data_IF_003002826024
#
_entry.id   IF_003002826024
#
_cell.length_a   1.000
_cell.length_b   1.000
_cell.length_c   1.000
_cell.angle_alpha   90.00
_cell.angle_beta   90.00
_cell.angle_gamma   90.00
#
_symmetry.space_group_name_H-M   'P 1'
#
loop_
_entity.id
_entity.type
_entity.pdbx_description
1 polymer ?
#
# COMPACT_ATOMS: atom_id res chain seq x y z
N UNK A 1 15.63 85.13 -50.89
CA UNK A 1 14.36 85.62 -50.85
C UNK A 1 13.39 85.16 -49.61
N UNK A 2 13.51 86.05 -48.97
CA UNK A 2 12.70 86.21 -47.71
C UNK A 2 12.79 84.83 -46.38
N UNK A 3 13.15 85.52 -45.04
CA UNK A 3 12.61 85.85 -43.66
C UNK A 3 12.63 84.45 -42.56
N UNK A 4 13.47 83.99 -41.83
CA UNK A 4 13.45 84.80 -40.80
C UNK A 4 12.30 84.61 -39.73
N UNK A 5 12.89 84.64 -38.24
CA UNK A 5 11.98 84.70 -36.83
C UNK A 5 10.98 83.31 -36.50
N UNK A 6 11.02 82.43 -35.69
CA UNK A 6 11.32 82.51 -33.83
C UNK A 6 9.67 81.99 -33.84
N UNK A 7 9.15 80.91 -32.74
CA UNK A 7 9.78 81.35 -31.33
C UNK A 7 9.81 79.68 -30.70
N UNK A 8 10.26 80.03 -29.46
CA UNK A 8 10.21 78.65 -28.21
C UNK A 8 8.95 78.88 -27.43
N UNK A 9 8.41 76.94 -27.30
CA UNK A 9 8.40 77.29 -25.95
C UNK A 9 7.75 75.51 -25.68
N UNK A 10 7.68 75.10 -24.64
CA UNK A 10 6.83 73.82 -23.79
C UNK A 10 7.13 72.36 -24.22
N UNK A 11 8.49 72.09 -22.69
CA UNK A 11 8.56 70.59 -22.59
C UNK A 11 7.15 69.90 -22.44
N UNK A 12 7.84 68.77 -22.88
CA UNK A 12 6.73 67.30 -21.83
C UNK A 12 7.77 66.72 -22.08
N UNK A 13 8.15 66.15 -20.75
CA UNK A 13 9.15 65.07 -20.45
C UNK A 13 8.64 63.59 -20.64
N UNK A 14 8.38 63.03 -21.65
CA UNK A 14 8.23 61.41 -21.67
C UNK A 14 8.75 60.59 -21.07
N UNK A 15 9.80 60.30 -20.52
CA UNK A 15 10.82 59.56 -20.52
C UNK A 15 10.15 57.74 -21.13
N UNK A 16 11.21 56.95 -21.40
CA UNK A 16 10.36 55.85 -22.25
C UNK A 16 9.85 54.83 -20.83
N UNK A 17 8.53 54.51 -21.41
CA UNK A 17 7.96 53.85 -19.75
C UNK A 17 8.80 52.50 -19.28
N UNK A 18 9.26 52.42 -17.99
CA UNK A 18 8.72 51.23 -17.70
C UNK A 18 9.32 50.08 -18.25
N UNK A 19 10.78 49.21 -17.81
CA UNK A 19 11.26 47.76 -17.56
C UNK A 19 10.01 47.50 -16.50
N UNK A 20 9.16 46.67 -17.27
CA UNK A 20 8.12 46.07 -16.14
C UNK A 20 9.17 44.97 -15.42
N UNK A 21 9.57 45.21 -14.01
CA UNK A 21 9.93 44.32 -13.26
C UNK A 21 8.80 43.16 -13.49
N UNK A 22 9.25 42.30 -13.65
CA UNK A 22 8.15 41.14 -13.31
C UNK A 22 8.68 40.39 -11.91
N UNK A 23 8.10 41.40 -11.20
CA UNK A 23 8.41 41.04 -9.79
C UNK A 23 7.25 40.41 -9.50
N UNK A 24 7.67 39.22 -8.41
CA UNK A 24 6.63 38.07 -8.48
C UNK A 24 6.28 36.58 -9.42
N UNK A 25 6.98 36.36 -10.17
CA UNK A 25 6.98 35.07 -10.56
C UNK A 25 6.46 34.27 -8.65
N UNK A 26 5.98 33.98 -7.99
CA UNK A 26 5.60 33.53 -6.75
C UNK A 26 6.57 32.09 -7.23
N UNK A 27 6.92 31.87 -6.12
CA UNK A 27 8.37 30.89 -6.16
C UNK A 27 7.65 29.62 -6.65
N UNK A 28 8.14 29.02 -8.25
CA UNK A 28 8.03 27.53 -8.34
C UNK A 28 8.18 26.67 -7.33
N UNK A 29 7.46 26.30 -6.91
CA UNK A 29 6.86 25.59 -5.72
C UNK A 29 8.53 24.85 -5.73
N UNK A 30 9.75 24.78 -4.86
CA UNK A 30 10.58 24.24 -4.18
C UNK A 30 10.58 23.12 -3.40
N UNK A 31 10.49 21.32 -4.12
CA UNK A 31 10.06 20.25 -3.08
C UNK A 31 11.58 20.22 -2.34
N UNK A 32 12.96 21.34 -2.69
CA UNK A 32 14.06 21.02 -1.55
C UNK A 32 14.18 21.57 -0.39
N UNK A 33 12.92 22.83 -0.29
CA UNK A 33 12.67 23.66 0.90
C UNK A 33 11.94 23.13 1.82
N UNK A 34 11.46 21.75 1.18
CA UNK A 34 10.55 21.58 2.57
C UNK A 34 11.00 20.27 3.52
N UNK A 35 10.94 20.98 4.92
CA UNK A 35 12.04 19.73 5.81
C UNK A 35 11.63 17.98 5.55
N UNK A 36 12.67 17.03 5.24
CA UNK A 36 12.27 15.65 4.88
C UNK A 36 11.19 15.08 6.43
N UNK A 37 11.84 15.66 7.81
CA UNK A 37 10.67 14.66 8.31
C UNK A 37 9.51 15.13 8.45
N UNK A 38 8.70 16.37 7.79
CA UNK A 38 7.48 17.19 7.90
C UNK A 38 6.69 16.12 6.18
N UNK A 39 7.68 15.70 5.25
CA UNK A 39 7.31 15.16 3.78
C UNK A 39 6.32 13.56 4.72
N UNK A 40 6.94 12.92 5.11
CA UNK A 40 6.07 11.47 5.87
C UNK A 40 4.82 11.74 6.37
N UNK A 41 4.86 13.15 6.87
CA UNK A 41 3.58 13.57 7.73
C UNK A 41 2.19 13.72 6.71
N UNK A 42 2.65 14.33 6.11
CA UNK A 42 2.00 15.05 4.76
C UNK A 42 1.43 13.89 3.89
N UNK A 43 2.20 12.88 3.81
CA UNK A 43 2.26 11.19 3.02
C UNK A 43 1.43 10.45 3.76
N UNK A 44 1.33 10.67 4.86
CA UNK A 44 0.35 9.51 6.00
C UNK A 44 -1.02 9.86 5.55
N UNK A 45 -1.19 11.35 5.10
CA UNK A 45 -2.88 11.69 4.94
C UNK A 45 -2.92 11.40 3.29
N UNK A 46 -2.15 10.70 2.66
CA UNK A 46 -2.64 10.67 0.82
C UNK A 46 -2.99 9.19 1.27
N UNK A 47 -4.05 8.54 0.94
CA UNK A 47 -4.78 7.67 1.31
C UNK A 47 -4.60 6.91 0.21
N UNK A 48 -4.33 7.48 -0.99
CA UNK A 48 -4.85 6.40 -2.27
C UNK A 48 -2.76 6.29 -3.01
N UNK A 49 -2.86 4.89 -2.94
CA UNK A 49 -1.26 4.57 -3.29
C UNK A 49 -0.94 5.12 -4.79
N UNK A 50 -1.86 5.52 -5.40
CA UNK A 50 -1.63 6.08 -6.81
C UNK A 50 -0.71 7.43 -6.81
N UNK A 51 -1.11 8.16 -5.31
CA UNK A 51 -0.89 9.48 -5.01
C UNK A 51 0.61 9.66 -5.01
N UNK A 52 0.90 8.46 -3.66
CA UNK A 52 2.19 8.06 -3.20
C UNK A 52 3.14 8.02 -4.04
N UNK A 53 2.79 7.11 -5.14
CA UNK A 53 3.57 6.59 -6.67
C UNK A 53 3.86 7.51 -7.49
N UNK A 54 3.12 8.73 -7.60
CA UNK A 54 2.92 9.80 -8.21
C UNK A 54 4.23 10.97 -7.35
N UNK A 55 3.52 11.30 -5.83
CA UNK A 55 5.07 12.06 -5.23
C UNK A 55 6.29 11.18 -5.16
N UNK A 56 6.54 10.00 -5.00
CA UNK A 56 7.64 9.21 -5.59
C UNK A 56 8.41 9.09 -6.66
N UNK A 57 8.28 9.71 -7.61
CA UNK A 57 8.03 9.82 -9.06
C UNK A 57 8.81 11.33 -9.23
N UNK A 58 8.55 12.58 -8.24
CA UNK A 58 9.05 13.99 -8.59
C UNK A 58 10.32 14.22 -8.29
N UNK A 59 10.97 13.79 -7.38
CA UNK A 59 12.26 13.90 -6.53
C UNK A 59 12.57 13.02 -5.99
N UNK A 60 14.07 13.01 -5.91
CA UNK A 60 14.50 12.49 -5.13
C UNK A 60 14.36 12.73 -3.09
N UNK A 61 13.97 13.53 -2.81
CA UNK A 61 13.57 13.80 -1.13
C UNK A 61 12.35 13.56 -0.96
N UNK A 62 11.74 13.84 -2.33
CA UNK A 62 10.11 13.07 -2.22
C UNK A 62 10.30 11.23 -2.38
N UNK A 63 10.98 11.06 -3.25
CA UNK A 63 11.53 9.31 -3.12
C UNK A 63 11.52 8.54 -1.65
N UNK A 64 12.52 9.49 -1.09
CA UNK A 64 12.81 9.11 0.44
C UNK A 64 12.14 9.35 1.26
N UNK A 65 10.94 10.41 1.56
CA UNK A 65 9.98 10.50 2.19
C UNK A 65 8.72 9.46 2.12
N UNK A 66 8.50 9.09 0.65
CA UNK A 66 7.46 8.49 0.23
C UNK A 66 7.63 6.94 0.73
N UNK A 67 8.95 6.49 -0.02
CA UNK A 67 9.18 4.96 -0.28
C UNK A 67 8.87 4.33 0.81
N UNK A 68 8.78 4.78 2.50
CA UNK A 68 9.04 3.48 3.44
C UNK A 68 7.16 3.63 3.73
N UNK A 69 6.89 4.63 3.59
CA UNK A 69 5.12 5.12 3.15
C UNK A 69 4.57 3.84 2.35
N UNK A 70 4.98 3.73 1.33
CA UNK A 70 4.48 3.18 -0.19
C UNK A 70 4.81 1.56 0.27
N UNK A 71 6.46 1.13 1.02
CA UNK A 71 5.93 -0.39 1.13
C UNK A 71 5.92 -0.56 2.06
N UNK A 72 5.46 0.48 3.45
CA UNK A 72 4.63 0.02 4.92
C UNK A 72 3.43 -1.21 4.62
N UNK A 73 2.69 -1.29 3.26
CA UNK A 73 1.93 -2.48 3.46
C UNK A 73 2.27 -2.92 2.36
N UNK A 74 3.03 -4.51 1.87
CA UNK A 74 2.88 -5.30 0.89
C UNK A 74 1.58 -5.68 0.65
N UNK A 75 0.57 -5.63 -0.60
CA UNK A 75 -0.23 -6.34 -0.94
C UNK A 75 -0.49 -6.70 -2.55
N UNK A 76 -0.84 -8.30 -1.77
CA UNK A 76 -1.51 -8.69 -3.22
C UNK A 76 -3.16 -9.03 -3.77
N UNK A 77 -2.95 -8.11 -4.99
CA UNK A 77 -4.27 -7.52 -5.53
C UNK A 77 -4.28 -8.80 -7.15
N UNK A 78 -5.80 -8.87 -7.03
CA UNK A 78 -6.26 -9.52 -7.93
C UNK A 78 -7.39 -8.08 -8.72
N UNK A 79 -6.36 -8.42 -9.98
CA UNK A 79 -7.05 -6.89 -10.83
C UNK A 79 -7.42 -7.79 -11.95
N UNK A 80 -9.15 -7.51 -12.67
CA UNK A 80 -9.90 -7.54 -13.77
C UNK A 80 -9.13 -6.44 -14.74
N UNK A 81 -8.48 -7.62 -15.50
CA UNK A 81 -7.89 -6.14 -16.93
C UNK A 81 -8.99 -6.26 -17.98
N UNK A 82 -8.37 -5.15 -19.09
CA UNK A 82 -9.56 -4.87 -19.79
C UNK A 82 -10.13 -5.90 -20.44
N UNK A 83 -9.56 -6.82 -20.82
CA UNK A 83 -9.65 -8.03 -21.64
C UNK A 83 -10.35 -9.05 -20.62
N UNK A 84 -11.16 -8.73 -19.65
CA UNK A 84 -11.97 -9.89 -18.50
C UNK A 84 -11.29 -10.29 -17.84
N UNK A 85 -9.73 -11.01 -18.35
CA UNK A 85 -8.58 -11.81 -17.91
C UNK A 85 -8.20 -11.44 -16.64
N UNK A 86 -8.18 -12.33 -15.17
CA UNK A 86 -7.82 -11.57 -13.83
C UNK A 86 -6.30 -11.84 -14.12
N UNK A 87 -5.74 -10.65 -12.98
CA UNK A 87 -4.46 -10.70 -13.04
C UNK A 87 -3.80 -10.73 -11.52
N UNK A 88 -2.85 -11.12 -11.60
CA UNK A 88 -2.28 -10.94 -10.13
C UNK A 88 -1.06 -10.14 -10.27
N UNK A 89 -1.35 -8.93 -9.41
CA UNK A 89 -0.38 -8.27 -9.08
C UNK A 89 0.34 -8.25 -7.57
N UNK A 90 1.77 -8.77 -7.71
CA UNK A 90 2.26 -8.55 -6.23
C UNK A 90 3.33 -8.07 -6.22
N UNK A 91 4.13 -7.27 -5.59
CA UNK A 91 5.11 -6.15 -5.47
C UNK A 91 6.54 -7.19 -5.37
N UNK A 92 6.18 -8.70 -5.44
CA UNK A 92 7.68 -9.44 -4.96
C UNK A 92 8.93 -9.56 -5.93
N UNK A 93 8.38 -9.14 -7.02
CA UNK A 93 9.45 -9.24 -8.34
C UNK A 93 10.40 -7.65 -7.85
N UNK A 94 9.72 -6.75 -7.44
CA UNK A 94 10.24 -5.58 -7.28
C UNK A 94 11.20 -5.94 -5.63
N UNK A 95 11.09 -6.03 -4.89
CA UNK A 95 11.60 -6.48 -3.80
C UNK A 95 12.91 -7.48 -4.30
N UNK A 96 12.66 -8.24 -4.92
CA UNK A 96 13.95 -9.34 -5.51
C UNK A 96 14.84 -8.28 -5.93
N UNK A 97 14.88 -7.21 -6.75
CA UNK A 97 15.46 -6.80 -7.71
C UNK A 97 15.98 -5.68 -7.00
N UNK A 98 15.20 -5.12 -5.70
CA UNK A 98 15.63 -4.00 -4.91
C UNK A 98 15.59 -4.36 -3.58
N UNK A 99 15.99 -5.10 -2.48
CA UNK A 99 15.78 -6.58 -1.52
C UNK A 99 16.21 -5.06 -0.27
N UNK A 100 17.12 -3.91 -0.40
CA UNK A 100 16.76 -2.32 0.42
C UNK A 100 15.31 -2.24 0.85
N UNK A 101 14.46 -2.34 0.01
CA UNK A 101 13.34 -1.94 0.25
C UNK A 101 12.15 -3.03 1.60
N UNK A 102 12.62 -4.07 1.87
CA UNK A 102 12.21 -4.81 2.14
C UNK A 102 12.08 -4.59 3.79
N UNK A 103 13.22 -4.36 4.28
CA UNK A 103 13.07 -3.15 5.66
C UNK A 103 11.56 -2.27 6.11
N UNK A 104 11.41 -1.86 5.26
CA UNK A 104 10.08 -0.71 5.13
C UNK A 104 8.93 -1.86 5.25
N UNK A 105 9.07 -2.86 5.38
CA UNK A 105 7.17 -3.43 4.82
C UNK A 105 7.29 -4.41 6.65
N UNK A 106 6.43 -3.47 6.85
CA UNK A 106 5.54 -4.14 8.36
C UNK A 106 4.50 -4.73 8.26
N UNK A 107 3.84 -4.40 7.33
CA UNK A 107 2.23 -5.40 6.84
C UNK A 107 2.00 -6.30 5.93
N UNK A 108 1.90 -7.52 5.78
CA UNK A 108 1.94 -8.44 4.35
C UNK A 108 0.23 -8.65 4.27
N UNK A 109 -0.26 -8.63 3.18
CA UNK A 109 -1.88 -8.95 2.67
C UNK A 109 -1.46 -9.86 1.64
N UNK A 110 -1.92 -11.24 1.62
CA UNK A 110 -1.64 -12.12 0.74
C UNK A 110 -2.97 -12.87 0.53
N UNK A 111 -3.26 -13.59 -0.81
CA UNK A 111 -4.64 -13.92 -1.30
C UNK A 111 -4.02 -15.34 -2.05
N UNK A 112 -4.92 -16.58 -1.66
CA UNK A 112 -5.20 -17.65 -1.90
C UNK A 112 -5.12 -17.67 -4.07
N UNK A 113 -5.31 -16.63 -4.25
CA UNK A 113 -5.80 -16.58 -5.86
C UNK A 113 -4.47 -16.72 -6.45
N UNK A 114 -3.21 -16.47 -5.59
CA UNK A 114 -1.47 -16.06 -6.29
C UNK A 114 -1.07 -17.78 -6.34
N UNK A 115 -1.50 -18.76 -5.58
CA UNK A 115 -1.40 -20.26 -5.73
C UNK A 115 -1.71 -19.93 -7.26
N UNK A 116 -3.29 -20.37 -7.42
CA UNK A 116 -4.05 -20.55 -8.36
C UNK A 116 -3.91 -20.44 -9.74
N UNK A 117 -3.61 -18.60 -9.44
CA UNK A 117 -3.59 -17.82 -11.02
C UNK A 117 -2.30 -17.94 -11.66
N UNK A 118 -1.09 -17.90 -10.65
CA UNK A 118 0.55 -17.87 -11.08
C UNK A 118 1.37 -18.64 -10.42
N UNK A 119 1.57 -19.74 -9.99
CA UNK A 119 2.33 -20.94 -9.10
C UNK A 119 4.13 -20.22 -9.28
N UNK A 120 4.36 -19.80 -10.38
CA UNK A 120 5.25 -19.30 -10.71
C UNK A 120 5.86 -18.19 -9.91
N UNK A 121 4.85 -16.98 -9.41
CA UNK A 121 4.89 -16.13 -8.47
C UNK A 121 4.78 -16.68 -7.17
N UNK A 122 4.25 -17.53 -6.89
CA UNK A 122 4.04 -17.77 -5.43
C UNK A 122 5.89 -18.06 -4.54
N UNK A 123 6.55 -19.25 -5.59
CA UNK A 123 8.14 -18.69 -5.11
C UNK A 123 8.57 -17.21 -5.10
N UNK A 124 8.45 -16.40 -6.07
CA UNK A 124 8.88 -15.38 -5.20
C UNK A 124 8.23 -14.42 -4.16
N UNK A 125 6.74 -14.30 -4.07
CA UNK A 125 6.19 -14.31 -3.15
C UNK A 125 7.23 -14.50 -1.49
N UNK A 126 7.10 -16.45 -1.76
CA UNK A 126 8.16 -16.53 -0.65
C UNK A 126 9.50 -16.02 -0.10
N UNK A 127 10.73 -16.16 -1.52
CA UNK A 127 11.72 -15.41 -1.41
C UNK A 127 11.32 -14.09 -1.03
N UNK A 128 10.71 -12.65 -1.58
CA UNK A 128 10.52 -11.65 -1.13
C UNK A 128 10.29 -11.58 0.21
N UNK A 129 9.61 -12.24 1.17
CA UNK A 129 9.04 -12.74 2.40
C UNK A 129 10.37 -12.78 3.41
N UNK A 130 11.32 -14.07 3.23
CA UNK A 130 12.12 -14.01 3.66
C UNK A 130 13.09 -12.67 3.62
N UNK A 131 13.38 -12.00 3.35
CA UNK A 131 13.54 -10.45 2.99
C UNK A 131 12.72 -9.61 4.10
N UNK A 132 11.93 -9.84 4.60
CA UNK A 132 11.50 -8.76 5.07
C UNK A 132 11.40 -9.14 6.61
N UNK A 133 12.36 -8.59 7.16
CA UNK A 133 13.11 -8.51 8.47
C UNK A 133 12.15 -7.78 9.45
N UNK A 134 11.24 -6.63 8.94
CA UNK A 134 10.37 -5.96 10.19
C UNK A 134 8.76 -6.57 10.06
N UNK A 135 8.60 -7.29 9.93
CA UNK A 135 6.60 -7.54 9.81
C UNK A 135 6.31 -7.69 11.32
N UNK A 136 4.88 -7.24 11.27
CA UNK A 136 4.53 -6.90 12.36
C UNK A 136 3.33 -7.92 12.69
N UNK A 137 2.68 -7.55 10.76
CA UNK A 137 0.82 -8.21 10.60
C UNK A 137 1.00 -8.45 9.45
N UNK A 138 0.69 -10.27 9.47
CA UNK A 138 0.23 -10.52 8.07
C UNK A 138 -1.00 -10.83 8.00
N UNK A 139 -1.88 -10.85 7.07
CA UNK A 139 -2.88 -10.80 6.57
C UNK A 139 -2.93 -11.95 5.20
N UNK A 140 -4.32 -12.85 5.50
CA UNK A 140 -4.58 -14.16 4.81
C UNK A 140 -6.05 -13.61 4.41
N UNK A 141 -6.43 -13.50 3.32
CA UNK A 141 -7.26 -14.15 2.23
C UNK A 141 -7.77 -14.79 1.57
N UNK A 142 -8.82 -15.55 1.45
CA UNK A 142 -9.46 -17.08 0.45
C UNK A 142 -10.18 -16.46 -0.61
N UNK A 143 -9.71 -16.35 -1.83
CA UNK A 143 -10.36 -15.86 -2.85
C UNK A 143 -10.15 -16.51 -3.93
N UNK A 144 -10.07 -18.43 -3.27
CA UNK A 144 -10.12 -19.25 -4.82
C UNK A 144 -11.18 -19.56 -4.72
N UNK A 145 -11.97 -19.52 -6.30
CA UNK A 145 -13.36 -20.50 -6.22
C UNK A 145 -13.75 -21.74 -6.12
N UNK A 146 -12.34 -22.31 -5.90
CA UNK A 146 -12.53 -24.11 -5.60
C UNK A 146 -12.10 -24.47 -4.12
N UNK A 147 -11.40 -23.50 -3.69
CA UNK A 147 -10.39 -23.50 -2.12
C UNK A 147 -9.33 -24.34 -2.67
N UNK A 148 -9.08 -25.23 -3.60
CA UNK A 148 -8.35 -25.86 -3.39
C UNK A 148 -6.81 -25.52 -3.97
N UNK A 149 -5.85 -26.53 -2.60
CA UNK A 149 -4.61 -26.20 -2.60
C UNK A 149 -4.26 -24.38 -1.49
N UNK A 150 -5.03 -24.20 -0.84
CA UNK A 150 -5.33 -22.79 -0.13
C UNK A 150 -4.06 -22.85 1.13
N UNK A 151 -4.70 -24.22 1.38
CA UNK A 151 -3.93 -24.46 3.02
C UNK A 151 -2.03 -25.08 2.51
N UNK A 152 -1.90 -25.72 1.96
CA UNK A 152 -0.54 -25.82 1.58
C UNK A 152 -0.16 -24.65 0.99
N UNK A 153 -0.96 -23.63 0.51
CA UNK A 153 -0.23 -22.24 0.09
C UNK A 153 0.09 -21.37 1.66
N UNK A 154 -1.04 -21.31 2.12
CA UNK A 154 -1.06 -20.97 3.49
C UNK A 154 0.31 -21.58 4.41
N UNK A 155 0.30 -22.61 4.59
CA UNK A 155 0.89 -23.49 5.39
C UNK A 155 2.88 -22.71 4.81
N UNK A 156 3.05 -23.18 3.90
CA UNK A 156 4.25 -22.23 3.16
C UNK A 156 4.51 -21.15 3.79
N UNK A 157 3.16 -19.72 3.52
CA UNK A 157 3.64 -18.34 3.89
C UNK A 157 3.81 -18.26 5.83
N UNK A 158 3.06 -19.48 6.61
CA UNK A 158 3.04 -19.70 7.83
C UNK A 158 4.56 -20.18 8.11
N UNK A 159 4.81 -21.34 7.51
CA UNK A 159 6.31 -22.18 7.88
C UNK A 159 7.71 -20.61 7.79
N UNK A 160 7.66 -19.59 7.07
CA UNK A 160 8.49 -18.22 6.65
C UNK A 160 8.38 -17.98 7.90
N UNK A 161 6.58 -17.53 8.09
CA UNK A 161 6.68 -15.78 9.60
C UNK A 161 6.64 -16.74 10.80
N UNK A 162 6.60 -17.84 10.82
CA UNK A 162 7.12 -18.47 11.83
C UNK A 162 8.76 -18.18 12.59
N UNK A 163 9.15 -17.82 11.91
CA UNK A 163 10.74 -17.67 12.01
C UNK A 163 10.69 -15.92 11.97
N UNK A 164 9.88 -14.87 11.93
CA UNK A 164 9.60 -13.71 11.95
C UNK A 164 9.36 -12.85 13.47
N UNK A 165 8.98 -13.41 14.22
CA UNK A 165 8.30 -12.72 14.98
C UNK A 165 6.90 -11.93 15.15
N UNK A 166 5.75 -12.57 14.56
CA UNK A 166 4.93 -12.00 13.81
C UNK A 166 4.07 -11.53 15.16
N UNK A 167 3.29 -9.88 15.38
CA UNK A 167 2.55 -9.64 16.39
C UNK A 167 0.86 -10.25 15.88
N UNK A 168 1.00 -9.81 14.54
CA UNK A 168 -1.00 -9.76 14.15
C UNK A 168 -0.93 -10.80 13.10
N UNK A 169 -2.08 -11.79 13.37
CA UNK A 169 -1.84 -12.30 11.79
C UNK A 169 -3.97 -12.36 11.96
N UNK A 170 -3.89 -12.32 10.77
CA UNK A 170 -5.40 -12.06 9.95
C UNK A 170 -5.36 -13.57 9.23
N UNK A 171 -6.78 -14.11 9.09
CA UNK A 171 -6.91 -15.44 7.91
C UNK A 171 -8.35 -15.01 8.28
N UNK A 172 -8.85 -15.00 6.62
CA UNK A 172 -9.93 -14.85 5.92
C UNK A 172 -10.32 -15.85 4.93
N UNK A 173 -11.08 -16.99 5.48
CA UNK A 173 -11.41 -18.83 4.75
C UNK A 173 -12.87 -18.65 4.42
N UNK A 174 -13.16 -19.40 3.01
CA UNK A 174 -14.21 -19.89 2.92
C UNK A 174 -14.65 -21.46 3.62
N UNK A 175 -14.25 -22.15 3.19
CA UNK A 175 -14.11 -23.58 3.78
C UNK A 175 -13.74 -23.96 5.22
N UNK A 176 -13.03 -23.24 5.84
CA UNK A 176 -12.05 -23.33 7.28
C UNK A 176 -10.48 -23.82 6.71
N UNK A 177 -10.57 -24.10 8.19
CA UNK A 177 -8.57 -24.22 7.84
C UNK A 177 -8.49 -25.93 8.35
N UNK A 178 -7.88 -26.82 7.73
CA UNK A 178 -7.58 -27.86 8.15
C UNK A 178 -6.63 -28.42 9.09
N UNK A 179 -6.19 -29.05 9.88
CA UNK A 179 -5.72 -29.51 11.21
C UNK A 179 -4.33 -29.04 11.08
N UNK A 180 -3.79 -29.23 10.28
CA UNK A 180 -2.51 -29.19 9.78
C UNK A 180 -2.14 -27.54 9.96
N UNK A 181 -2.97 -27.06 9.06
CA UNK A 181 -2.98 -25.40 9.53
C UNK A 181 -3.10 -24.91 10.18
N UNK A 182 -3.68 -25.25 11.52
CA UNK A 182 -4.59 -25.01 13.09
C UNK A 182 -3.26 -25.28 14.11
N UNK A 183 -2.66 -27.02 13.51
CA UNK A 183 -1.78 -27.25 14.26
C UNK A 183 0.05 -26.22 14.07
N UNK A 184 0.16 -25.72 13.31
CA UNK A 184 0.99 -24.61 12.85
C UNK A 184 0.47 -23.56 13.41
N UNK A 185 -0.62 -22.69 13.35
CA UNK A 185 -0.68 -21.53 14.05
C UNK A 185 -0.74 -21.86 15.59
N UNK A 186 -0.93 -22.89 16.05
CA UNK A 186 -0.38 -23.18 17.98
C UNK A 186 1.26 -23.13 17.67
N UNK A 187 1.58 -23.13 17.19
CA UNK A 187 3.45 -23.12 16.93
C UNK A 187 4.01 -21.57 17.17
N UNK A 188 2.68 -20.50 16.68
CA UNK A 188 3.10 -19.42 16.95
C UNK A 188 3.00 -18.39 18.08
N UNK A 189 4.45 -17.96 18.81
CA UNK A 189 4.22 -17.38 20.26
C UNK A 189 4.41 -15.84 19.89
N UNK A 190 3.99 -14.73 20.95
CA UNK A 190 4.00 -12.93 20.52
C UNK A 190 3.33 -12.68 19.90
N UNK A 191 1.94 -13.77 19.15
CA UNK A 191 0.74 -12.96 18.63
C UNK A 191 -0.05 -11.72 19.77
N UNK A 192 -0.01 -10.51 19.63
CA UNK A 192 -1.10 -10.00 20.16
C UNK A 192 -2.67 -9.58 19.92
N UNK A 193 -2.76 -9.85 18.27
CA UNK A 193 -3.61 -9.79 17.90
C UNK A 193 -3.66 -11.17 16.37
N UNK A 194 -4.92 -12.02 16.84
CA UNK A 194 -5.46 -12.79 16.21
C UNK A 194 -7.03 -12.60 15.81
N UNK A 195 -7.25 -12.69 14.06
CA UNK A 195 -8.14 -12.69 13.57
C UNK A 195 -8.71 -13.84 12.72
N UNK A 196 -9.43 -14.73 13.27
CA UNK A 196 -10.17 -15.78 11.76
C UNK A 196 -11.62 -15.45 11.47
N UNK A 197 -11.95 -15.10 10.33
CA UNK A 197 -13.43 -14.63 10.07
C UNK A 197 -13.36 -15.56 8.97
N UNK A 198 -14.71 -16.09 8.98
CA UNK A 198 -15.16 -16.73 7.69
C UNK A 198 -16.23 -15.40 7.04
N UNK A 199 -15.74 -15.57 5.57
CA UNK A 199 -16.74 -14.36 4.47
C UNK A 199 -17.86 -14.88 5.46
N UNK A 200 -18.62 -13.68 5.35
CA UNK A 200 -20.29 -14.13 5.39
C UNK A 200 -20.81 -14.36 3.90
N UNK A 201 -21.61 -15.26 3.79
CA UNK A 201 -22.34 -15.54 2.31
C UNK A 201 -23.56 -13.73 2.38
N UNK A 202 -23.18 -13.29 1.35
CA UNK A 202 -24.05 -12.12 1.37
C UNK A 202 -23.47 -10.83 2.48
N UNK A 203 -23.40 -10.22 1.57
CA UNK A 203 -22.94 -8.26 1.79
C UNK A 203 -23.64 -7.59 2.48
N UNK A 204 -23.51 -7.02 3.50
CA UNK A 204 -23.46 -6.01 3.74
C UNK A 204 -22.43 -5.64 5.21
N UNK A 205 -21.69 -4.41 5.24
CA UNK A 205 -21.06 -3.84 5.93
C UNK A 205 -21.67 -3.28 7.14
N UNK A 206 -21.97 -3.99 8.20
CA UNK A 206 -22.65 -3.13 9.62
C UNK A 206 -20.89 -3.28 10.79
N UNK A 207 -20.82 -2.01 11.24
CA UNK A 207 -19.51 -2.58 12.51
C UNK A 207 -20.46 -2.87 13.69
N UNK A 208 -19.71 -3.57 14.18
CA UNK A 208 -20.72 -4.72 15.34
C UNK A 208 -20.08 -3.82 16.50
N UNK A 209 -20.86 -3.45 17.28
CA UNK A 209 -20.19 -2.69 18.87
C UNK A 209 -20.32 -4.10 19.72
N UNK A 210 -19.30 -3.63 20.52
CA UNK A 210 -18.51 -4.61 21.47
C UNK A 210 -19.53 -5.24 22.39
N UNK A 211 -19.19 -6.34 23.16
CA UNK A 211 -19.96 -7.15 23.57
C UNK A 211 -20.29 -8.39 23.19
N UNK A 212 -18.97 -9.53 23.67
CA UNK A 212 -19.07 -10.62 23.63
C UNK A 212 -19.23 -11.24 25.00
N UNK A 213 -20.53 -11.91 25.20
CA UNK A 213 -20.57 -13.37 25.64
C UNK A 213 -20.85 -14.69 25.30
N UNK A 214 -20.38 -15.53 25.56
CA UNK A 214 -20.51 -16.55 25.04
C UNK A 214 -21.25 -17.47 25.76
N UNK A 215 -22.33 -17.96 25.19
CA UNK A 215 -23.66 -18.87 25.16
C UNK A 215 -23.56 -19.85 24.40
N UNK A 216 -23.56 -21.20 25.16
CA UNK A 216 -23.23 -22.29 24.68
C UNK A 216 -24.76 -23.01 24.24
N UNK A 217 -25.18 -23.11 22.96
CA UNK A 217 -26.80 -23.63 22.16
C UNK A 217 -26.01 -24.82 21.67
N UNK A 218 -26.18 -26.02 22.30
CA UNK A 218 -26.59 -27.15 21.92
C UNK A 218 -27.71 -27.39 21.84
N UNK A 219 -28.61 -27.67 20.33
CA UNK A 219 -29.65 -28.08 19.81
C UNK A 219 -29.33 -29.01 18.49
N UNK A 220 -30.55 -29.61 18.33
CA UNK A 220 -30.61 -31.09 17.94
C UNK A 220 -30.58 -31.74 16.36
N UNK A 221 -30.33 -33.03 16.62
CA UNK A 221 -30.22 -33.88 15.51
C UNK A 221 -31.61 -33.99 15.04
N UNK A 222 -32.88 -34.13 14.33
CA UNK A 222 -33.53 -35.04 13.44
C UNK A 222 -33.61 -34.38 12.24
N UNK A 223 -34.25 -35.46 11.17
CA UNK A 223 -34.70 -36.73 11.05
C UNK A 223 -34.24 -37.13 9.90
#
# INVERSE_FOLDING_TARGET
>A
MKRARTDASDAAHITPGGKMKVDQREAAFNPRKIPLDVLPLIFEHLVDRRDLRVCAQLHSTFHDAATPILYRTLDSRVIKTRHGREAVCHPASTLLKKPGYAKYVRHVRETGAIGFSKPELLHDCQQALKLCTNIQGFSWSDESPDASHNDEVLLAFLNILHGLGLRQLTIRTYLGLSEEVWAKLQEFRGLTKVSLARWPTVTHWAPIRAGFTPSHESGPYTS
#
